data_IF_628568689839
#
_entry.id   IF_628568689839
#
_cell.length_a   1.000
_cell.length_b   1.000
_cell.length_c   1.000
_cell.angle_alpha   90.00
_cell.angle_beta   90.00
_cell.angle_gamma   90.00
#
_symmetry.space_group_name_H-M   'P 1'
#
loop_
_entity.id
_entity.type
_entity.pdbx_description
1 polymer ?
#
# COMPACT_ATOMS: atom_id res chain seq x y z
N UNK A 1 5.09 17.22 -33.73
CA UNK A 1 4.82 16.00 -33.78
C UNK A 1 3.47 15.97 -32.60
N UNK A 2 2.49 15.53 -32.74
CA UNK A 2 1.18 15.32 -32.04
C UNK A 2 1.26 13.83 -31.38
N UNK A 3 1.47 13.84 -29.77
CA UNK A 3 1.19 12.55 -29.25
C UNK A 3 -0.18 11.77 -29.40
N UNK A 4 -0.43 10.44 -29.76
CA UNK A 4 -2.04 9.92 -29.52
C UNK A 4 -1.82 9.16 -28.63
N UNK A 5 -2.65 10.00 -27.38
CA UNK A 5 -2.94 9.08 -26.20
C UNK A 5 -3.01 7.63 -26.07
N UNK A 6 -3.90 6.89 -27.27
CA UNK A 6 -4.52 6.06 -27.27
C UNK A 6 -3.43 4.67 -27.53
N UNK A 7 -2.29 5.35 -28.36
CA UNK A 7 -0.35 4.26 -28.53
C UNK A 7 -0.11 4.74 -27.35
N UNK A 8 0.08 6.17 -26.44
CA UNK A 8 0.66 5.93 -25.30
C UNK A 8 -0.07 5.07 -24.14
N UNK A 9 -1.73 4.97 -24.04
CA UNK A 9 -2.41 3.85 -23.41
C UNK A 9 -1.73 2.64 -23.82
N UNK A 10 -1.74 2.25 -25.05
CA UNK A 10 -1.00 0.78 -25.69
C UNK A 10 0.15 0.61 -24.77
N UNK A 11 1.31 1.38 -24.94
CA UNK A 11 2.77 1.41 -24.12
C UNK A 11 2.79 1.08 -22.84
N UNK A 12 1.86 2.06 -22.21
CA UNK A 12 1.39 1.71 -20.69
C UNK A 12 1.01 0.69 -20.01
N UNK A 13 -0.13 0.37 -20.60
CA UNK A 13 -0.67 -1.19 -20.33
C UNK A 13 0.41 -2.24 -20.84
N UNK A 14 1.16 -2.35 -21.66
CA UNK A 14 2.19 -3.22 -22.46
C UNK A 14 3.45 -3.18 -20.94
N UNK A 15 3.67 -2.46 -20.99
CA UNK A 15 4.74 -1.69 -20.02
C UNK A 15 4.71 -2.60 -18.10
N UNK A 16 3.02 -1.95 -17.81
CA UNK A 16 2.82 -2.92 -17.27
C UNK A 16 2.54 -4.48 -16.82
N UNK A 17 2.20 -4.77 -17.96
CA UNK A 17 1.86 -6.66 -17.73
C UNK A 17 2.87 -7.34 -18.35
N UNK A 18 4.15 -6.38 -19.14
CA UNK A 18 5.34 -7.56 -19.50
C UNK A 18 4.88 -8.45 -20.59
N UNK A 19 3.43 -8.10 -21.07
CA UNK A 19 3.26 -9.57 -22.08
C UNK A 19 1.81 -8.59 -22.67
N UNK A 20 2.39 -8.90 -24.59
CA UNK A 20 1.51 -8.46 -25.15
C UNK A 20 -0.08 -8.89 -24.97
N UNK A 21 -0.38 -10.30 -25.27
CA UNK A 21 -1.22 -10.71 -24.84
C UNK A 21 -2.42 -10.56 -23.82
N UNK A 22 -2.05 -10.42 -22.51
CA UNK A 22 -2.49 -9.50 -21.70
C UNK A 22 -2.61 -8.37 -21.71
N UNK A 23 -1.92 -7.52 -21.91
CA UNK A 23 -2.26 -6.18 -21.94
C UNK A 23 -2.92 -5.87 -23.44
N UNK A 24 -3.38 -6.86 -24.46
CA UNK A 24 -4.26 -6.71 -25.19
C UNK A 24 -5.49 -7.21 -24.72
N UNK A 25 -5.65 -8.21 -23.93
CA UNK A 25 -7.16 -8.51 -23.30
C UNK A 25 -7.51 -7.58 -22.06
N UNK A 26 -6.45 -6.66 -21.60
CA UNK A 26 -7.20 -5.46 -20.51
C UNK A 26 -7.60 -4.32 -21.38
N UNK A 27 -6.93 -3.73 -22.73
CA UNK A 27 -7.13 -2.97 -23.51
C UNK A 27 -8.37 -3.44 -24.50
N UNK A 28 -8.76 -4.45 -24.26
CA UNK A 28 -9.92 -5.47 -25.40
C UNK A 28 -9.87 -5.21 -26.74
N UNK A 29 -8.65 -5.21 -26.96
CA UNK A 29 -8.42 -5.58 -28.79
C UNK A 29 -7.28 -6.87 -28.63
N UNK A 30 -6.76 -7.07 -29.82
CA UNK A 30 -6.16 -8.16 -30.50
C UNK A 30 -4.99 -7.85 -30.16
N UNK A 31 -4.11 -8.58 -30.20
CA UNK A 31 -2.51 -8.46 -29.64
C UNK A 31 -1.76 -8.04 -31.22
N UNK A 32 -2.08 -8.24 -32.33
CA UNK A 32 -1.59 -7.65 -33.65
C UNK A 32 -2.38 -6.06 -33.62
N UNK A 33 -3.22 -5.95 -33.46
CA UNK A 33 -3.63 -4.22 -33.15
C UNK A 33 -2.89 -3.69 -32.25
N UNK A 34 -2.48 -4.35 -31.16
CA UNK A 34 -1.70 -3.78 -29.84
C UNK A 34 -0.54 -3.86 -30.41
N UNK A 35 -0.07 -4.44 -31.20
CA UNK A 35 1.65 -5.00 -31.66
C UNK A 35 2.05 -3.16 -32.23
N UNK A 36 0.73 -3.35 -33.72
CA UNK A 36 0.55 -2.35 -34.33
C UNK A 36 0.93 -0.80 -33.71
N UNK A 37 -0.32 -0.78 -32.65
CA UNK A 37 -0.04 0.64 -32.16
C UNK A 37 1.33 0.89 -31.25
N UNK A 38 2.02 0.06 -30.91
CA UNK A 38 3.44 0.26 -29.73
C UNK A 38 4.53 0.11 -31.33
N UNK A 39 4.23 -0.12 -32.45
CA UNK A 39 5.12 -0.30 -33.63
C UNK A 39 5.04 1.16 -34.00
N UNK A 40 3.98 1.91 -34.44
CA UNK A 40 3.68 3.74 -34.31
C UNK A 40 4.23 4.39 -33.86
N UNK A 41 3.97 4.30 -32.08
CA UNK A 41 4.56 5.02 -31.27
C UNK A 41 6.18 4.59 -31.35
N UNK A 42 6.60 4.11 -31.36
CA UNK A 42 8.26 3.36 -31.76
C UNK A 42 8.51 4.28 -32.86
N UNK A 43 7.65 4.41 -34.12
CA UNK A 43 8.21 5.04 -35.38
C UNK A 43 7.77 6.33 -35.29
N UNK A 44 6.89 6.75 -34.29
CA UNK A 44 6.94 8.64 -34.07
C UNK A 44 7.76 8.86 -33.04
N UNK A 45 8.41 8.52 -32.37
CA UNK A 45 9.42 8.66 -31.30
C UNK A 45 10.60 8.32 -32.00
N UNK A 46 11.19 7.49 -32.98
CA UNK A 46 12.27 7.08 -34.03
C UNK A 46 13.04 6.48 -32.60
N UNK A 47 12.53 5.35 -31.67
CA UNK A 47 13.07 4.83 -30.91
C UNK A 47 11.95 3.87 -30.20
N UNK A 48 12.89 2.55 -29.83
CA UNK A 48 12.48 1.52 -29.51
C UNK A 48 12.01 1.51 -28.30
N UNK A 49 10.56 1.31 -27.58
CA UNK A 49 10.53 1.06 -26.36
C UNK A 49 10.64 -0.40 -25.31
N UNK A 50 10.14 -0.95 -26.51
CA UNK A 50 10.67 -2.64 -26.01
C UNK A 50 11.45 -3.33 -26.37
N UNK A 51 12.24 -4.17 -25.50
CA UNK A 51 13.30 -5.49 -26.20
C UNK A 51 12.16 -6.45 -26.26
N UNK A 52 12.23 -7.30 -27.17
CA UNK A 52 11.60 -8.45 -27.41
C UNK A 52 12.32 -9.93 -26.89
N UNK A 53 13.33 -9.83 -27.25
CA UNK A 53 14.07 -10.98 -27.61
C UNK A 53 14.51 -11.49 -26.25
N UNK A 54 14.58 -13.16 -25.51
CA UNK A 54 14.71 -13.27 -24.23
C UNK A 54 13.51 -12.92 -23.30
N UNK A 55 11.74 -12.43 -23.76
CA UNK A 55 11.16 -11.66 -23.02
C UNK A 55 10.78 -10.15 -23.10
N UNK A 56 10.17 -9.86 -22.68
CA UNK A 56 9.64 -8.37 -22.62
C UNK A 56 9.86 -7.67 -21.44
N UNK A 57 10.61 -6.71 -22.40
CA UNK A 57 11.37 -5.62 -21.37
C UNK A 57 11.48 -4.35 -22.03
N UNK A 58 11.27 -3.13 -20.97
CA UNK A 58 11.77 -1.70 -21.42
C UNK A 58 13.02 -2.07 -21.78
N UNK A 59 12.97 -1.13 -23.13
CA UNK A 59 14.36 -0.71 -22.95
C UNK A 59 14.96 1.05 -21.79
N UNK A 60 15.84 1.60 -22.11
CA UNK A 60 16.17 2.34 -21.12
C UNK A 60 15.53 3.57 -21.71
N UNK A 61 15.44 3.82 -23.16
CA UNK A 61 14.25 5.27 -23.62
C UNK A 61 12.70 4.63 -23.11
N UNK A 62 12.68 3.04 -23.24
CA UNK A 62 11.34 2.95 -22.19
C UNK A 62 10.44 3.15 -20.92
N UNK A 63 11.97 3.08 -20.22
CA UNK A 63 12.32 3.27 -18.38
C UNK A 63 11.92 4.97 -18.78
N UNK A 64 12.74 5.19 -19.26
CA UNK A 64 12.63 7.20 -19.79
C UNK A 64 11.54 8.01 -19.70
N UNK A 65 10.47 6.82 -20.93
CA UNK A 65 9.25 7.36 -21.58
C UNK A 65 7.87 7.20 -20.61
N UNK A 66 8.05 6.18 -19.39
CA UNK A 66 7.36 5.44 -18.71
C UNK A 66 6.60 6.37 -17.92
N UNK A 67 7.22 7.42 -16.99
CA UNK A 67 6.27 8.47 -16.31
C UNK A 67 5.91 9.50 -17.54
N UNK A 68 6.28 9.88 -18.15
CA UNK A 68 5.60 11.06 -19.07
C UNK A 68 4.76 10.90 -19.78
N UNK A 69 4.66 9.67 -20.13
CA UNK A 69 3.31 8.84 -20.88
C UNK A 69 1.73 8.54 -19.64
N UNK A 70 2.25 8.27 -18.49
CA UNK A 70 1.40 8.62 -17.16
C UNK A 70 0.98 9.82 -16.88
N UNK A 71 2.48 10.71 -17.09
CA UNK A 71 1.39 12.05 -16.60
C UNK A 71 0.92 12.35 -18.05
N UNK A 72 0.68 12.10 -19.31
CA UNK A 72 0.50 12.41 -20.48
C UNK A 72 -0.98 11.72 -20.14
N UNK A 73 -1.36 10.50 -19.88
CA UNK A 73 -2.81 9.88 -19.97
C UNK A 73 -3.62 10.27 -18.62
N UNK A 74 -2.78 10.59 -17.59
CA UNK A 74 -3.61 11.89 -16.68
C UNK A 74 -4.28 13.04 -16.37
N UNK A 75 -3.46 13.63 -17.29
CA UNK A 75 -3.62 15.06 -18.18
C UNK A 75 -4.89 15.11 -19.00
N UNK A 76 -5.31 13.71 -19.97
CA UNK A 76 -6.13 13.66 -20.53
C UNK A 76 -7.03 13.31 -20.25
N UNK A 77 -7.16 12.41 -18.87
CA UNK A 77 -8.09 12.21 -18.30
C UNK A 77 -8.55 13.74 -17.46
N UNK A 78 -7.67 14.18 -16.54
CA UNK A 78 -8.22 15.74 -16.13
C UNK A 78 -9.05 16.25 -16.56
N UNK A 79 -8.59 16.65 -18.19
CA UNK A 79 -9.12 16.99 -19.46
C UNK A 79 -10.87 17.09 -19.60
N UNK A 80 -11.24 15.49 -19.17
CA UNK A 80 -12.25 15.01 -19.69
C UNK A 80 -13.18 15.53 -18.59
N UNK A 81 -12.88 14.96 -17.66
CA UNK A 81 -13.02 15.81 -16.51
C UNK A 81 -13.80 16.76 -16.25
N UNK A 82 -12.75 17.93 -16.38
CA UNK A 82 -13.25 19.54 -16.19
C UNK A 82 -14.42 19.52 -17.19
N UNK A 83 -14.95 18.78 -17.81
CA UNK A 83 -16.50 19.67 -19.32
C UNK A 83 -17.40 18.34 -18.49
N UNK A 84 -16.79 17.24 -17.84
CA UNK A 84 -17.82 16.59 -17.75
C UNK A 84 -18.57 16.36 -16.60
N UNK A 85 -18.11 17.77 -15.50
CA UNK A 85 -18.23 18.04 -14.03
C UNK A 85 -18.27 17.36 -12.67
N UNK A 86 -17.34 15.98 -13.29
CA UNK A 86 -16.69 15.08 -12.45
C UNK A 86 -15.53 15.44 -12.24
N UNK A 87 -15.51 15.31 -10.72
CA UNK A 87 -14.00 15.89 -10.71
C UNK A 87 -13.23 14.91 -10.89
N UNK A 88 -11.62 15.34 -11.14
CA UNK A 88 -10.44 14.00 -11.55
C UNK A 88 -10.66 12.96 -10.24
N UNK A 89 -10.35 11.59 -10.38
CA UNK A 89 -10.23 10.58 -9.79
C UNK A 89 -8.47 10.80 -9.39
N UNK A 90 -8.29 9.90 -8.41
CA UNK A 90 -7.33 10.20 -7.44
C UNK A 90 -7.13 8.40 -7.48
N UNK A 91 -6.20 7.82 -8.05
CA UNK A 91 -5.42 6.83 -7.97
C UNK A 91 -4.86 6.36 -6.59
N UNK A 92 -5.11 5.57 -5.95
CA UNK A 92 -4.73 5.23 -4.24
C UNK A 92 -4.20 3.71 -4.07
N UNK A 93 -2.88 3.61 -4.66
CA UNK A 93 -2.69 2.54 -4.04
C UNK A 93 -2.16 1.57 -2.28
N UNK A 94 -2.98 1.12 -1.73
CA UNK A 94 -3.00 0.57 -0.38
C UNK A 94 -1.75 -0.68 -0.09
N UNK A 95 -0.80 -0.76 0.69
CA UNK A 95 -0.13 -1.82 1.08
C UNK A 95 -0.50 -1.69 3.04
N UNK A 96 0.19 -3.21 3.15
CA UNK A 96 0.57 -3.86 4.55
C UNK A 96 -0.47 -4.55 4.54
N UNK A 97 0.11 -5.51 5.88
CA UNK A 97 -0.31 -6.49 6.26
C UNK A 97 -1.47 -6.28 7.81
N UNK A 98 -1.44 -5.14 7.66
CA UNK A 98 -3.01 -4.89 8.80
C UNK A 98 -4.52 -5.26 8.00
N UNK A 99 -5.09 -5.78 7.91
CA UNK A 99 -6.83 -5.35 7.95
C UNK A 99 -7.46 -4.51 7.48
N UNK A 100 -7.62 -4.65 6.83
CA UNK A 100 -8.60 -3.23 6.36
C UNK A 100 -8.08 -2.03 6.06
N UNK A 101 -7.27 -1.74 5.42
CA UNK A 101 -6.46 -0.12 5.44
C UNK A 101 -7.19 0.86 4.89
N UNK A 102 -8.22 0.57 4.16
CA UNK A 102 -9.04 1.26 3.58
C UNK A 102 -9.72 1.84 4.41
N UNK A 103 -10.11 1.45 5.45
CA UNK A 103 -10.97 2.06 6.62
C UNK A 103 -10.61 3.58 7.12
N UNK A 104 -9.01 3.82 7.32
CA UNK A 104 -8.74 4.78 7.44
C UNK A 104 -9.02 5.80 6.54
N UNK A 105 -8.44 5.30 5.29
CA UNK A 105 -8.81 6.29 4.24
C UNK A 105 -10.16 7.06 3.99
N UNK A 106 -11.14 6.26 3.89
CA UNK A 106 -12.17 6.06 4.56
C UNK A 106 -13.03 7.06 5.20
N UNK A 107 -12.29 7.29 6.42
CA UNK A 107 -12.37 7.97 7.42
C UNK A 107 -11.82 9.35 7.43
N UNK A 108 -11.05 9.38 6.71
CA UNK A 108 -10.19 10.60 6.59
C UNK A 108 -11.02 11.33 5.32
N UNK A 109 -11.48 10.92 4.36
CA UNK A 109 -11.88 11.42 2.94
C UNK A 109 -13.58 11.94 3.28
N UNK A 110 -14.36 11.33 4.64
CA UNK A 110 -15.66 11.31 4.92
C UNK A 110 -16.32 13.04 4.65
N UNK A 111 -15.35 13.44 5.63
CA UNK A 111 -15.17 15.15 6.06
C UNK A 111 -14.94 16.19 4.70
N UNK A 112 -14.67 15.39 3.49
CA UNK A 112 -14.13 16.25 2.80
C UNK A 112 -15.00 16.61 1.32
N UNK A 113 -16.24 16.12 1.61
CA UNK A 113 -17.46 16.12 0.34
C UNK A 113 -16.71 14.93 -0.63
N UNK A 114 -17.11 15.21 -1.58
CA UNK A 114 -17.21 13.52 -2.61
C UNK A 114 -15.72 14.04 -3.31
N UNK A 115 -14.77 12.81 -2.91
CA UNK A 115 -13.63 12.56 -3.61
C UNK A 115 -13.51 10.83 -4.21
N UNK A 116 -13.42 11.47 -5.36
CA UNK A 116 -13.76 10.18 -6.04
C UNK A 116 -12.32 9.50 -6.01
N UNK A 117 -11.64 8.72 -5.34
CA UNK A 117 -11.03 7.28 -5.42
C UNK A 117 -10.95 5.93 -5.71
N UNK A 118 -10.04 6.13 -7.08
CA UNK A 118 -9.69 4.58 -7.26
C UNK A 118 -8.56 3.99 -7.23
N UNK A 119 -8.92 2.66 -6.56
CA UNK A 119 -8.11 1.83 -6.10
C UNK A 119 -6.97 1.15 -7.07
N UNK A 120 -5.68 1.18 -6.62
CA UNK A 120 -4.44 1.15 -7.95
C UNK A 120 -4.21 -0.83 -7.35
N UNK A 121 -3.52 -1.58 -7.87
CA UNK A 121 -3.15 -3.02 -7.88
C UNK A 121 -1.95 -3.09 -7.28
N UNK A 122 -1.14 -2.36 -6.66
CA UNK A 122 -0.17 -2.09 -5.61
C UNK A 122 -0.44 -2.56 -4.55
N UNK A 123 0.47 -3.89 -4.33
CA UNK A 123 -0.01 -4.40 -2.80
C UNK A 123 1.34 -4.72 -1.73
N UNK A 124 2.63 -4.30 -2.16
CA UNK A 124 3.42 -4.22 -1.22
C UNK A 124 4.25 -2.37 -1.46
N UNK A 125 5.28 -1.97 -0.76
CA UNK A 125 5.63 -0.90 -0.78
C UNK A 125 6.81 -0.43 -1.82
N UNK A 126 7.66 -1.52 -2.71
CA UNK A 126 8.45 -1.71 -3.25
C UNK A 126 7.91 -1.46 -4.92
N UNK A 127 6.84 -2.38 -5.29
CA UNK A 127 5.50 -1.59 -6.17
C UNK A 127 5.14 -0.98 -6.37
N UNK A 128 4.25 -0.40 -4.98
CA UNK A 128 4.04 0.92 -5.12
C UNK A 128 4.84 2.43 -5.36
N UNK A 129 5.72 2.16 -4.50
CA UNK A 129 6.92 2.59 -4.62
C UNK A 129 7.35 3.05 -6.25
N UNK A 130 7.27 2.21 -7.19
CA UNK A 130 7.83 2.01 -8.34
C UNK A 130 6.78 2.58 -9.23
N UNK A 131 5.58 2.56 -8.88
CA UNK A 131 4.31 3.05 -9.60
C UNK A 131 4.44 4.93 -9.34
N UNK A 132 4.25 5.35 -8.19
CA UNK A 132 4.58 6.23 -8.06
C UNK A 132 5.61 7.48 -8.59
N UNK A 133 6.68 6.56 -8.28
CA UNK A 133 7.56 7.25 -9.89
C UNK A 133 7.60 7.44 -11.00
N UNK A 134 6.41 6.25 -11.61
CA UNK A 134 6.25 6.19 -12.68
C UNK A 134 4.69 6.93 -13.09
N UNK A 135 4.52 7.43 -12.10
CA UNK A 135 2.85 7.97 -12.65
C UNK A 135 1.66 6.91 -12.54
N UNK A 136 2.02 5.92 -12.51
CA UNK A 136 1.36 4.70 -12.44
C UNK A 136 -0.16 4.45 -11.21
N UNK A 137 0.44 5.40 -10.76
CA UNK A 137 -0.40 5.52 -9.35
C UNK A 137 -0.16 7.42 -8.49
N UNK A 138 -0.90 7.96 -7.92
CA UNK A 138 -1.16 9.03 -7.82
C UNK A 138 -1.13 9.30 -6.14
N UNK A 139 -1.24 8.32 -5.73
CA UNK A 139 -0.82 7.91 -3.98
C UNK A 139 -0.42 6.90 -3.70
N UNK A 140 0.20 6.46 -2.31
CA UNK A 140 0.12 5.49 -1.51
C UNK A 140 -0.42 5.46 -0.53
N UNK A 141 -0.65 4.49 0.10
CA UNK A 141 -1.35 4.68 1.24
C UNK A 141 -0.65 3.17 2.20
N UNK A 142 0.02 3.29 3.31
CA UNK A 142 0.80 2.37 3.95
C UNK A 142 2.08 2.41 4.69
N UNK A 143 2.66 1.30 5.15
CA UNK A 143 4.08 1.70 5.78
C UNK A 143 5.02 1.91 5.41
N UNK A 144 5.67 3.46 4.56
CA UNK A 144 6.71 3.47 4.30
C UNK A 144 8.08 3.13 4.98
N UNK A 145 9.30 2.47 4.40
CA UNK A 145 10.34 1.65 4.93
C UNK A 145 11.63 2.47 3.84
N UNK A 146 13.08 2.69 3.94
CA UNK A 146 13.69 2.68 3.14
C UNK A 146 14.23 1.60 1.94
N UNK A 147 14.28 1.69 0.72
CA UNK A 147 14.26 0.42 -0.01
C UNK A 147 15.79 0.31 -0.26
N UNK A 148 16.28 -1.30 -0.42
CA UNK A 148 17.33 -0.97 -1.08
C UNK A 148 17.95 -0.31 -2.36
N UNK A 149 19.04 0.50 -2.11
CA UNK A 149 19.68 1.45 -3.39
C UNK A 149 19.00 2.47 -3.67
N UNK A 150 18.23 3.11 -2.15
CA UNK A 150 17.51 4.77 -2.77
C UNK A 150 16.40 4.17 -3.76
N UNK A 151 15.95 3.12 -4.14
CA UNK A 151 14.88 2.99 -5.05
C UNK A 151 13.39 4.00 -4.74
N UNK A 152 13.39 4.17 -3.59
CA UNK A 152 12.57 5.29 -3.24
C UNK A 152 12.42 6.78 -3.63
N UNK A 153 13.95 7.24 -3.61
CA UNK A 153 14.71 8.33 -4.25
C UNK A 153 13.40 9.49 -4.97
N UNK A 154 12.85 10.68 -4.80
CA UNK A 154 12.03 10.86 -5.56
C UNK A 154 10.72 11.07 -5.04
N UNK A 155 10.55 10.44 -3.98
CA UNK A 155 9.11 10.45 -3.24
C UNK A 155 9.25 11.10 -1.87
N UNK A 156 8.15 11.68 -1.23
CA UNK A 156 7.87 12.01 -0.50
C UNK A 156 6.46 11.40 0.37
N UNK A 157 6.99 11.55 2.34
CA UNK A 157 5.81 11.06 2.51
C UNK A 157 5.56 11.55 3.59
N UNK A 158 4.46 11.68 4.29
CA UNK A 158 3.63 12.41 5.65
C UNK A 158 2.96 11.21 6.13
N UNK A 159 3.71 11.18 7.40
CA UNK A 159 2.95 10.17 8.52
C UNK A 159 1.57 10.55 8.62
N UNK A 160 0.43 9.58 8.75
CA UNK A 160 -0.87 9.95 8.93
C UNK A 160 -1.55 9.40 10.25
N UNK A 161 -0.82 8.37 10.26
CA UNK A 161 -1.47 7.32 11.44
C UNK A 161 -0.71 6.72 11.71
N UNK A 162 -0.48 6.72 13.58
CA UNK A 162 -0.16 5.63 14.47
C UNK A 162 -1.48 4.36 14.85
N UNK A 163 -1.52 3.61 14.46
CA UNK A 163 -2.53 2.77 14.37
C UNK A 163 -1.60 1.30 15.49
N UNK A 164 -2.55 1.45 16.81
CA UNK A 164 -2.23 0.11 17.49
C UNK A 164 -3.09 -1.21 17.07
N UNK A 165 -2.47 -2.11 17.67
CA UNK A 165 -2.14 -3.37 17.39
C UNK A 165 -2.68 -3.77 18.25
N UNK A 166 -3.50 -5.51 18.30
CA UNK A 166 -3.68 -6.39 19.57
C UNK A 166 -3.53 -7.48 18.80
N UNK A 167 -3.16 -8.47 19.82
CA UNK A 167 -2.78 -10.02 19.67
C UNK A 167 -4.06 -10.67 19.43
N UNK A 168 -4.33 -10.79 18.38
CA UNK A 168 -5.34 -12.13 17.97
C UNK A 168 -5.15 -13.52 18.33
N UNK A 169 -5.94 -14.06 19.16
CA UNK A 169 -5.46 -15.34 19.42
C UNK A 169 -7.21 -16.13 18.79
N UNK A 170 -6.94 -17.79 18.87
CA UNK A 170 -8.09 -18.39 18.99
C UNK A 170 -8.92 -18.61 20.17
N UNK A 171 -9.89 -18.95 20.31
CA UNK A 171 -10.80 -19.05 22.40
C UNK A 171 -9.92 -20.24 23.03
N UNK A 172 -9.39 -21.24 21.94
CA UNK A 172 -8.53 -22.02 23.22
C UNK A 172 -7.51 -21.74 23.26
N UNK A 173 -6.78 -20.32 22.50
CA UNK A 173 -5.25 -19.87 22.93
C UNK A 173 -5.58 -20.12 24.29
N UNK A 174 -4.08 -20.18 24.96
CA UNK A 174 -3.40 -20.14 26.96
C UNK A 174 -4.08 -18.74 27.36
N UNK A 175 -3.78 -18.23 26.20
CA UNK A 175 -3.71 -16.41 26.68
C UNK A 175 -5.03 -15.71 26.23
N UNK A 176 -6.14 -16.52 26.11
CA UNK A 176 -6.93 -15.91 25.28
C UNK A 176 -8.54 -15.56 26.78
N UNK A 177 -7.93 -15.54 27.53
CA UNK A 177 -8.80 -15.04 29.08
C UNK A 177 -8.43 -13.92 29.62
N UNK A 178 -7.26 -13.39 28.68
CA UNK A 178 -6.68 -12.24 29.43
C UNK A 178 -7.40 -10.86 28.97
N UNK A 179 -7.03 -9.80 29.73
CA UNK A 179 -7.73 -8.56 29.72
C UNK A 179 -6.69 -7.64 28.89
N UNK A 180 -5.20 -7.96 29.01
CA UNK A 180 -4.21 -7.35 28.27
C UNK A 180 -3.05 -8.42 28.34
N UNK A 181 -2.22 -7.90 27.17
CA UNK A 181 -0.73 -8.61 27.48
C UNK A 181 0.21 -7.84 26.69
N UNK A 182 1.25 -8.24 27.74
CA UNK A 182 2.42 -7.25 27.26
C UNK A 182 3.32 -8.23 25.94
N UNK A 183 3.80 -7.40 24.83
CA UNK A 183 4.80 -8.46 23.43
C UNK A 183 5.96 -9.18 23.74
N UNK A 184 6.13 -9.10 25.39
CA UNK A 184 7.23 -10.05 26.01
C UNK A 184 6.19 -11.75 26.36
N UNK A 185 5.04 -11.62 26.51
CA UNK A 185 4.16 -12.75 27.05
C UNK A 185 3.76 -13.54 26.06
N UNK A 186 3.91 -13.09 24.61
CA UNK A 186 3.60 -14.13 23.22
C UNK A 186 5.27 -14.76 23.17
N UNK A 187 6.20 -14.59 24.00
CA UNK A 187 7.57 -14.96 23.13
C UNK A 187 7.51 -16.99 22.63
N UNK A 188 6.61 -17.02 23.67
CA UNK A 188 6.23 -18.82 23.53
C UNK A 188 5.22 -19.14 22.42
N UNK A 189 4.45 -17.99 22.31
CA UNK A 189 3.48 -17.75 20.79
C UNK A 189 4.08 -18.26 19.38
N UNK A 190 3.16 -18.64 18.65
CA UNK A 190 3.92 -18.83 17.16
C UNK A 190 3.17 -17.40 16.75
N UNK A 191 4.03 -16.57 16.06
CA UNK A 191 3.57 -15.79 15.41
C UNK A 191 2.90 -16.46 13.70
N UNK A 192 1.42 -15.91 13.52
CA UNK A 192 1.11 -16.51 12.17
C UNK A 192 1.30 -15.01 11.21
N UNK A 193 1.62 -14.69 10.40
CA UNK A 193 1.92 -14.34 8.80
C UNK A 193 1.25 -14.29 7.54
N UNK A 194 0.91 -13.55 7.36
CA UNK A 194 0.08 -13.52 6.26
C UNK A 194 0.98 -13.78 4.65
N UNK A 195 2.34 -13.24 4.88
CA UNK A 195 3.19 -13.89 3.80
C UNK A 195 4.21 -13.72 4.32
N UNK A 196 5.24 -14.50 3.41
CA UNK A 196 6.87 -14.46 3.84
C UNK A 196 6.93 -13.46 4.51
N UNK A 197 7.62 -13.70 6.00
CA UNK A 197 7.87 -12.38 6.76
C UNK A 197 8.88 -11.75 6.60
N UNK A 198 9.97 -11.74 5.63
CA UNK A 198 10.59 -11.24 4.94
C UNK A 198 10.23 -9.94 3.62
N UNK A 199 9.09 -9.85 3.58
CA UNK A 199 8.10 -9.23 3.10
C UNK A 199 7.43 -8.16 4.07
N UNK A 200 7.38 -8.83 5.37
CA UNK A 200 6.25 -8.30 6.21
C UNK A 200 7.45 -7.41 6.87
N UNK A 201 7.63 -6.31 7.05
CA UNK A 201 8.79 -5.70 7.86
C UNK A 201 8.72 -5.42 9.33
N UNK A 202 7.33 -4.83 9.18
CA UNK A 202 6.49 -4.46 10.88
C UNK A 202 6.01 -6.08 11.59
N UNK A 203 6.44 -6.97 11.00
CA UNK A 203 5.72 -8.31 11.74
C UNK A 203 7.91 -8.36 11.98
N UNK A 204 7.96 -8.78 11.25
CA UNK A 204 9.76 -9.42 11.65
C UNK A 204 10.07 -8.27 12.28
N UNK A 205 10.19 -6.79 12.36
CA UNK A 205 10.56 -5.82 13.33
C UNK A 205 10.07 -6.20 15.20
N UNK A 206 8.96 -6.57 15.11
CA UNK A 206 8.01 -6.64 16.33
C UNK A 206 8.63 -8.31 16.87
N UNK A 207 8.57 -9.04 16.27
CA UNK A 207 9.20 -10.28 16.40
C UNK A 207 10.75 -10.40 17.18
N UNK A 208 11.58 -9.58 15.98
CA UNK A 208 13.06 -9.35 17.02
C UNK A 208 12.82 -8.45 17.91
N UNK A 209 12.21 -7.37 18.16
CA UNK A 209 12.00 -6.60 19.63
C UNK A 209 11.80 -7.26 20.85
N UNK A 210 10.61 -8.00 20.58
CA UNK A 210 10.30 -8.81 21.30
C UNK A 210 10.53 -10.53 22.35
N UNK A 211 11.48 -10.87 20.83
CA UNK A 211 12.22 -12.00 21.11
C UNK A 211 10.85 -13.26 20.72
N UNK A 212 10.42 -13.21 20.07
CA UNK A 212 9.60 -13.82 19.32
C UNK A 212 10.18 -15.03 18.23
N UNK A 213 10.49 -16.46 18.55
CA UNK A 213 11.13 -17.17 17.56
C UNK A 213 10.48 -17.99 16.67
N UNK A 214 9.33 -18.30 16.89
CA UNK A 214 8.08 -19.44 16.55
C UNK A 214 7.70 -18.58 15.52
N UNK A 215 7.87 -18.85 14.41
CA UNK A 215 7.09 -17.94 12.75
C UNK A 215 6.60 -18.71 12.02
N UNK A 216 5.14 -18.62 12.12
CA UNK A 216 4.76 -19.65 10.81
C UNK A 216 4.00 -18.23 9.53
N UNK A 217 4.54 -18.76 8.38
CA UNK A 217 3.58 -17.73 7.39
C UNK A 217 2.80 -18.67 6.57
N UNK A 218 1.62 -18.82 5.76
CA UNK A 218 0.65 -18.87 4.68
C UNK A 218 0.26 -17.75 3.94
N UNK A 219 -0.70 -18.23 2.98
CA UNK A 219 -1.60 -17.38 1.81
C UNK A 219 -2.25 -16.87 2.60
N UNK A 220 -2.62 -15.42 1.94
CA UNK A 220 -3.24 -14.37 2.30
C UNK A 220 -4.42 -14.42 2.24
N UNK A 221 -5.49 -16.11 2.52
CA UNK A 221 -6.76 -16.20 1.32
C UNK A 221 -7.71 -15.09 2.35
N UNK A 222 -7.30 -14.36 2.52
CA UNK A 222 -8.73 -13.24 3.64
C UNK A 222 -8.97 -13.53 4.60
N UNK A 223 -9.86 -12.94 5.50
CA UNK A 223 -10.14 -12.96 6.38
C UNK A 223 -10.52 -14.38 7.27
N UNK A 224 -11.47 -15.04 6.51
CA UNK A 224 -12.06 -16.52 7.10
C UNK A 224 -11.44 -17.60 6.79
N UNK A 225 -9.96 -17.37 6.22
CA UNK A 225 -9.06 -18.44 6.17
C UNK A 225 -8.18 -18.21 7.97
N UNK A 226 -7.74 -16.71 7.76
CA UNK A 226 -7.23 -16.50 9.29
C UNK A 226 -8.06 -16.89 10.67
N UNK A 227 -9.38 -16.98 10.31
CA UNK A 227 -10.30 -17.27 11.58
C UNK A 227 -10.04 -18.59 11.50
N UNK A 228 -10.26 -19.60 10.81
CA UNK A 228 -9.98 -20.95 10.69
C UNK A 228 -8.55 -21.30 11.36
N UNK A 229 -7.29 -20.40 10.50
CA UNK A 229 -6.17 -21.12 11.17
C UNK A 229 -6.28 -20.66 12.42
N UNK A 230 -6.34 -19.57 13.58
CA UNK A 230 -6.38 -19.38 14.61
C UNK A 230 -7.03 -19.90 15.69
N UNK A 231 -8.33 -21.03 14.71
CA UNK A 231 -8.96 -21.65 15.50
C UNK A 231 -8.58 -23.32 15.82
N UNK A 232 -7.54 -23.12 14.47
CA UNK A 232 -7.23 -25.10 14.27
C UNK A 232 -5.93 -25.07 15.16
N UNK A 233 -5.52 -24.11 15.36
CA UNK A 233 -3.95 -24.01 16.04
C UNK A 233 -3.95 -22.74 17.51
N UNK A 234 -3.87 -23.52 18.73
CA UNK A 234 -3.86 -22.81 19.89
C UNK A 234 -2.82 -22.50 20.28
N UNK A 235 -1.55 -22.81 19.76
CA UNK A 235 -0.23 -21.83 20.12
C UNK A 235 -0.26 -20.37 18.87
N UNK A 236 -1.00 -20.42 17.88
CA UNK A 236 -0.76 -19.31 16.53
C UNK A 236 -1.43 -17.98 17.86
N UNK A 237 -0.76 -17.08 17.44
CA UNK A 237 -1.45 -15.47 17.61
C UNK A 237 -1.32 -14.87 16.16
N UNK A 238 -1.66 -13.57 15.71
CA UNK A 238 -1.36 -12.65 14.50
C UNK A 238 -1.84 -11.39 15.83
N UNK A 239 -1.45 -10.10 14.56
CA UNK A 239 -1.38 -8.95 14.91
C UNK A 239 -2.84 -8.15 14.07
N UNK A 240 -3.63 -7.46 14.68
CA UNK A 240 -4.85 -6.89 14.35
C UNK A 240 -4.96 -5.62 14.36
N UNK A 241 -5.88 -4.92 14.04
CA UNK A 241 -6.25 -3.35 13.79
C UNK A 241 -6.73 -3.50 15.24
N UNK A 242 -6.15 -2.61 16.05
CA UNK A 242 -7.08 -2.48 17.58
C UNK A 242 -8.21 -2.11 17.53
N UNK A 243 -8.79 -1.05 16.72
CA UNK A 243 -9.98 -0.28 16.06
C UNK A 243 -10.67 -1.13 14.95
N UNK A 244 -10.34 -2.03 14.46
CA UNK A 244 -10.96 -3.05 13.72
C UNK A 244 -11.73 -4.06 14.21
N UNK A 245 -12.96 -4.01 13.56
CA UNK A 245 -14.02 -5.42 14.24
C UNK A 245 -13.80 -6.68 13.71
N UNK A 246 -13.07 -6.79 14.72
CA UNK A 246 -13.42 -8.89 14.09
C UNK A 246 -14.96 -9.62 13.82
N UNK A 247 -15.27 -10.51 13.35
CA UNK A 247 -16.28 -10.45 12.89
C UNK A 247 -16.97 -11.38 14.06
N UNK A 248 -18.21 -11.12 14.58
CA UNK A 248 -18.91 -11.76 15.54
C UNK A 248 -18.84 -13.49 15.58
N UNK A 249 -18.95 -13.95 14.67
CA UNK A 249 -19.22 -15.60 14.36
C UNK A 249 -17.79 -15.58 14.24
N UNK A 250 -16.38 -15.26 14.27
CA UNK A 250 -15.64 -15.76 14.73
C UNK A 250 -14.61 -16.46 15.62
N UNK A 251 -15.38 -16.00 16.82
CA UNK A 251 -15.10 -16.62 18.14
C UNK A 251 -13.65 -16.27 18.46
N UNK A 252 -12.96 -15.34 17.50
CA UNK A 252 -11.71 -14.86 18.00
C UNK A 252 -11.37 -14.20 19.44
N UNK A 253 -10.56 -13.79 19.90
CA UNK A 253 -10.16 -12.74 20.76
C UNK A 253 -9.31 -11.61 20.58
N UNK A 254 -9.36 -10.26 20.34
CA UNK A 254 -8.63 -9.19 20.66
C UNK A 254 -8.41 -8.87 21.50
N UNK A 255 -6.86 -9.11 21.88
CA UNK A 255 -5.95 -8.73 23.57
C UNK A 255 -4.94 -7.92 22.83
N UNK A 256 -5.62 -6.43 24.06
CA UNK A 256 -4.75 -5.10 23.62
C UNK A 256 -2.86 -5.72 24.60
N UNK A 257 -2.44 -4.97 22.93
CA UNK A 257 -1.27 -5.57 23.96
C UNK A 257 -0.75 -4.04 24.51
N UNK A 258 0.07 -4.10 25.72
CA UNK A 258 0.28 -2.50 26.34
C UNK A 258 1.87 -2.81 26.91
N UNK A 259 2.45 -2.11 27.45
CA UNK A 259 3.95 -1.80 28.10
C UNK A 259 5.01 -2.71 27.45
N UNK A 260 5.20 -2.43 25.95
CA UNK A 260 4.65 -1.23 25.02
C UNK A 260 3.70 -1.42 24.37
N UNK A 261 2.64 -0.29 24.04
CA UNK A 261 1.79 -0.81 22.80
C UNK A 261 2.68 -0.84 21.51
N UNK A 262 2.40 -1.71 20.67
CA UNK A 262 2.82 -1.50 19.61
C UNK A 262 2.50 -1.04 18.22
N UNK A 263 2.53 0.19 17.26
CA UNK A 263 1.77 0.89 17.09
C UNK A 263 2.85 0.93 15.37
N UNK A 264 1.62 0.55 14.61
CA UNK A 264 1.98 0.41 13.16
C UNK A 264 1.86 2.22 12.09
N UNK A 265 3.01 2.47 11.72
CA UNK A 265 2.93 3.84 10.96
C UNK A 265 2.58 3.84 9.64
N UNK A 266 1.47 4.68 9.63
CA UNK A 266 0.69 4.71 8.03
C UNK A 266 0.98 6.17 7.58
N UNK A 267 1.61 6.00 6.11
CA UNK A 267 2.03 6.77 6.02
C UNK A 267 1.25 7.45 4.55
N UNK A 268 1.19 8.29 3.84
CA UNK A 268 0.90 8.86 2.63
C UNK A 268 2.14 8.87 1.84
N UNK A 269 2.15 8.61 0.89
CA UNK A 269 3.58 8.37 -0.07
C UNK A 269 3.26 9.33 -1.42
N UNK A 270 3.27 9.94 -2.17
CA UNK A 270 3.73 10.64 -3.35
C UNK A 270 4.88 10.91 -4.36
N UNK A 271 4.96 11.42 -5.03
CA UNK A 271 6.12 11.45 -6.36
C UNK A 271 6.18 13.17 -5.47
N UNK A 272 7.37 13.49 -5.27
CA UNK A 272 7.94 14.71 -4.87
C UNK A 272 7.62 15.69 -6.02
N UNK A 273 7.41 15.63 -7.59
CA UNK A 273 6.88 16.21 -8.35
C UNK A 273 5.44 16.12 -8.77
N UNK A 274 4.87 15.63 -8.04
CA UNK A 274 2.88 15.18 -7.94
C UNK A 274 2.53 16.62 -8.20
N UNK A 275 1.42 17.28 -8.69
CA UNK A 275 1.10 18.28 -9.01
C UNK A 275 -0.45 17.75 -9.36
N UNK A 276 -1.30 16.47 -8.03
CA UNK A 276 -2.30 16.33 -8.35
C UNK A 276 -3.32 17.41 -7.70
N UNK A 277 -4.68 17.81 -7.94
CA UNK A 277 -5.24 18.95 -7.34
C UNK A 277 -5.68 18.83 -6.58
N UNK A 278 -6.32 17.05 -5.95
CA UNK A 278 -6.88 16.72 -4.45
C UNK A 278 -5.82 16.20 -3.47
N UNK A 279 -4.61 16.39 -3.89
CA UNK A 279 -3.37 15.98 -3.25
C UNK A 279 -3.41 16.98 -1.89
N UNK A 280 -3.26 18.02 -1.80
CA UNK A 280 -3.29 19.15 -0.37
C UNK A 280 -4.84 18.97 -0.01
N UNK A 281 -6.07 18.01 -0.40
CA UNK A 281 -7.07 18.40 0.15
C UNK A 281 -7.25 17.22 0.97
N UNK A 282 -6.60 15.90 0.20
CA UNK A 282 -6.87 14.64 0.88
C UNK A 282 -5.56 15.09 2.15
N UNK A 283 -4.59 15.32 2.23
CA UNK A 283 -3.43 15.82 3.55
C UNK A 283 -4.23 16.37 4.12
N UNK A 284 -5.36 17.95 3.91
CA UNK A 284 -6.06 18.16 4.94
C UNK A 284 -6.59 17.20 5.70
N UNK A 285 -7.77 16.26 5.01
CA UNK A 285 -8.63 15.49 5.43
C UNK A 285 -7.60 14.66 6.48
N UNK A 286 -6.77 13.96 5.95
CA UNK A 286 -5.96 13.03 6.88
C UNK A 286 -5.75 14.30 7.97
N UNK A 287 -5.00 15.15 8.02
CA UNK A 287 -4.50 16.24 9.58
C UNK A 287 -5.58 16.52 10.20
N UNK A 288 -6.82 16.75 10.02
CA UNK A 288 -8.07 16.77 10.46
C UNK A 288 -8.79 16.37 11.29
N UNK A 289 -8.81 15.22 10.68
CA UNK A 289 -9.39 13.68 10.99
C UNK A 289 -8.47 12.78 11.81
N UNK A 290 -6.54 13.44 11.69
CA UNK A 290 -5.83 12.93 12.66
C UNK A 290 -6.33 13.24 13.88
N UNK A 291 -5.97 15.38 13.84
CA UNK A 291 -6.15 15.84 14.80
C UNK A 291 -7.44 15.46 16.02
N UNK A 292 -8.57 15.11 15.59
CA UNK A 292 -9.62 15.20 16.06
C UNK A 292 -9.75 13.97 16.87
N UNK A 293 -8.82 12.83 16.16
CA UNK A 293 -8.85 11.22 16.68
C UNK A 293 -7.76 11.16 17.53
N UNK A 294 -6.47 11.72 17.21
CA UNK A 294 -5.61 11.70 17.93
C UNK A 294 -4.62 10.34 17.43
N UNK A 295 -4.63 10.53 15.98
CA UNK A 295 -4.05 9.22 15.52
C UNK A 295 -2.43 9.50 15.71
N UNK A 296 -1.78 10.68 15.64
CA UNK A 296 -0.41 11.08 16.10
C UNK A 296 0.02 10.81 17.34
N UNK A 297 -0.63 10.40 18.45
CA UNK A 297 -0.46 10.20 19.94
C UNK A 297 0.50 9.19 19.38
N UNK A 298 2.01 9.88 20.68
CA UNK A 298 2.62 8.69 20.66
C UNK A 298 3.26 9.36 21.69
N UNK A 299 3.60 8.08 22.92
CA UNK A 299 4.52 8.58 24.28
C UNK A 299 5.08 7.54 24.74
N UNK A 300 7.08 8.00 24.43
CA UNK A 300 8.02 7.21 24.73
C UNK A 300 8.22 6.28 26.01
N UNK A 301 8.53 4.87 25.97
CA UNK A 301 8.26 4.16 27.20
C UNK A 301 6.85 3.22 27.49
N UNK A 302 6.02 3.91 27.17
CA UNK A 302 4.08 3.30 26.96
C UNK A 302 4.02 2.79 25.45
N UNK A 303 4.49 3.47 24.28
CA UNK A 303 4.34 2.99 22.92
C UNK A 303 5.87 2.50 22.32
N UNK A 304 5.61 1.37 21.43
CA UNK A 304 6.58 0.92 20.70
C UNK A 304 6.41 1.26 19.34
N UNK A 305 7.58 1.73 18.42
CA UNK A 305 7.63 1.56 17.09
C UNK A 305 8.99 1.24 16.91
N UNK A 306 8.74 0.48 15.12
CA UNK A 306 10.27 0.69 14.67
C UNK A 306 10.98 1.48 14.28
N UNK A 307 12.81 1.46 15.22
CA UNK A 307 13.32 2.33 15.02
C UNK A 307 13.30 3.15 13.50
N UNK A 308 13.11 3.02 12.72
CA UNK A 308 12.87 3.26 11.21
C UNK A 308 11.77 3.60 10.90
N UNK A 309 10.63 4.25 12.03
CA UNK A 309 9.14 4.96 12.09
C UNK A 309 9.29 5.88 12.96
N UNK A 310 10.75 5.92 13.89
CA UNK A 310 11.00 7.06 14.61
C UNK A 310 11.18 8.37 14.09
N UNK A 311 11.96 8.52 13.02
CA UNK A 311 12.43 9.15 12.40
C UNK A 311 11.16 10.05 11.29
N UNK A 312 10.10 9.51 11.02
CA UNK A 312 8.89 10.15 10.76
C UNK A 312 8.25 11.11 11.55
N UNK A 313 8.15 10.77 13.21
CA UNK A 313 7.72 11.76 14.00
C UNK A 313 8.37 12.90 14.15
N UNK A 314 9.60 13.04 13.90
CA UNK A 314 10.10 14.28 13.74
C UNK A 314 10.30 15.30 13.07
N UNK A 315 9.41 14.94 11.50
CA UNK A 315 9.57 15.59 10.27
C UNK A 315 8.17 16.16 10.31
N UNK A 316 7.03 16.06 11.19
CA UNK A 316 5.86 16.38 11.32
C UNK A 316 5.26 17.65 11.97
N UNK A 317 6.22 18.11 12.90
CA UNK A 317 6.85 19.12 14.05
C UNK A 317 6.56 20.54 13.01
N UNK A 318 6.53 20.44 12.01
CA UNK A 318 7.65 21.63 11.35
C UNK A 318 5.83 22.47 10.16
#
# INVERSE_FOLDING_TARGET
MDLDLALVRAFTTTAGTLHFGRAAEELRTSQQALSKRIARLEEQLAVRLFVRKGGIRLTEAGERFLPAAHEALAAGERAIAAVSGSGPAVRIDTWGHLYAPMRTVAQAVQALGPVRLEPGPGRDWPSVAQALLHGGTDLGFGRVHPLPGGRDAGLTQRLVRLEPVDAVVGPDHPLAGADALRPADLRECTLWCPAELTRLDFLRRFADAFGITRRQDGPNLGLDHLVQHLRGDTACFTLFPADAPLPDHAGLRAIPLVEPAPLYAWSLAWRESARHPLLDTLLRGFTETGRSRRWLDYTPRRDWLPDTDHAKLAGDQG
#
